data_IF_873466443407
#
_entry.id   IF_873466443407
#
_cell.length_a   1.000
_cell.length_b   1.000
_cell.length_c   1.000
_cell.angle_alpha   90.00
_cell.angle_beta   90.00
_cell.angle_gamma   90.00
#
_symmetry.space_group_name_H-M   'P 1'
#
loop_
_entity.id
_entity.type
_entity.pdbx_description
1 polymer ?
#
# COMPACT_ATOMS: atom_id res chain seq x y z
N UNK A 1 8.91 -8.90 -21.69
CA UNK A 1 7.90 -7.94 -20.57
C UNK A 1 8.79 -7.22 -19.96
N UNK A 2 9.20 -6.20 -19.57
CA UNK A 2 9.94 -5.56 -18.48
C UNK A 2 9.69 -6.12 -17.08
N UNK A 3 10.40 -6.45 -16.58
CA UNK A 3 10.18 -6.54 -14.72
C UNK A 3 9.16 -5.80 -13.63
N UNK A 4 8.52 -6.13 -13.13
CA UNK A 4 7.91 -4.72 -12.64
C UNK A 4 6.97 -5.87 -11.47
N UNK A 5 6.38 -4.88 -10.87
CA UNK A 5 6.34 -5.17 -9.22
C UNK A 5 4.41 -4.60 -8.98
N UNK A 6 3.60 -5.22 -8.03
CA UNK A 6 2.15 -4.16 -7.80
C UNK A 6 2.53 -3.84 -6.45
N UNK A 7 3.73 -3.55 -5.86
CA UNK A 7 3.92 -3.12 -4.18
C UNK A 7 5.02 -2.37 -4.86
N UNK A 8 5.96 -1.57 -3.79
CA UNK A 8 6.71 -0.81 -4.08
C UNK A 8 7.99 -1.74 -3.08
N UNK A 9 9.25 -1.94 -2.90
CA UNK A 9 10.09 -1.78 -2.64
C UNK A 9 11.51 -1.03 -2.85
N UNK A 10 12.66 -1.17 -1.88
CA UNK A 10 13.76 -0.34 -2.33
C UNK A 10 14.70 -0.40 -3.80
N UNK A 11 14.40 -2.01 -3.75
CA UNK A 11 14.72 -2.07 -5.30
C UNK A 11 13.67 -1.69 -6.16
N UNK A 12 12.28 -1.95 -5.99
CA UNK A 12 11.58 -1.78 -7.34
C UNK A 12 10.76 -0.57 -6.85
N UNK A 13 11.44 0.94 -6.94
CA UNK A 13 10.77 2.06 -6.51
C UNK A 13 9.63 3.61 -7.43
N UNK A 14 10.71 2.96 -8.52
CA UNK A 14 10.00 3.87 -9.47
C UNK A 14 8.60 3.44 -9.60
N UNK A 15 8.07 4.17 -9.87
CA UNK A 15 6.22 4.00 -10.48
C UNK A 15 5.82 4.43 -11.39
N UNK A 16 4.60 3.81 -11.99
CA UNK A 16 3.96 4.16 -13.26
C UNK A 16 2.83 4.01 -12.35
N UNK A 17 2.01 5.12 -12.56
CA UNK A 17 0.55 5.05 -12.81
C UNK A 17 -0.39 5.03 -13.85
N UNK A 18 -0.96 4.08 -14.32
CA UNK A 18 -1.88 4.10 -15.69
C UNK A 18 -3.29 4.09 -15.54
N UNK A 19 -4.37 4.35 -15.30
CA UNK A 19 -5.80 4.13 -14.94
C UNK A 19 -6.09 3.58 -15.67
N UNK A 20 -6.38 3.26 -16.96
CA UNK A 20 -6.78 2.58 -18.03
C UNK A 20 -6.03 0.84 -18.24
N UNK A 21 -5.21 0.76 -17.65
CA UNK A 21 -4.19 0.14 -17.50
C UNK A 21 -4.06 -1.06 -16.11
N UNK A 22 -3.05 -1.41 -15.61
CA UNK A 22 -2.53 -2.38 -14.39
C UNK A 22 -2.79 -1.54 -13.37
N UNK A 23 -2.92 -0.09 -13.47
CA UNK A 23 -3.00 0.81 -12.35
C UNK A 23 -1.63 1.27 -11.60
N UNK A 24 -1.11 0.80 -10.82
CA UNK A 24 0.26 1.17 -10.07
C UNK A 24 1.19 0.21 -10.44
N UNK A 25 2.30 -0.08 -11.07
CA UNK A 25 3.39 -0.69 -11.48
C UNK A 25 4.62 -0.11 -11.51
N UNK A 26 5.49 -0.66 -10.63
CA UNK A 26 6.75 -0.55 -9.82
C UNK A 26 8.50 -1.27 -10.66
N UNK A 27 9.51 0.04 -10.73
CA UNK A 27 10.46 -0.63 -11.37
C UNK A 27 11.39 -0.68 -10.51
N UNK A 28 12.79 -1.30 -11.11
CA UNK A 28 13.95 -0.65 -10.98
C UNK A 28 14.92 0.51 -11.06
N UNK A 29 14.16 0.55 -12.22
CA UNK A 29 15.21 1.81 -13.09
C UNK A 29 13.87 2.95 -13.10
N UNK A 30 14.46 4.19 -13.47
CA UNK A 30 13.71 5.21 -14.52
C UNK A 30 13.54 4.74 -15.74
N UNK A 31 14.71 4.62 -16.19
CA UNK A 31 14.53 4.16 -17.53
C UNK A 31 13.56 2.87 -18.03
N UNK A 32 13.22 1.95 -17.11
CA UNK A 32 12.72 0.92 -17.38
C UNK A 32 10.78 1.16 -17.04
N UNK A 33 10.87 2.17 -16.16
CA UNK A 33 9.81 2.85 -15.92
C UNK A 33 9.13 3.76 -17.15
N UNK A 34 9.94 4.27 -17.86
CA UNK A 34 9.83 5.76 -19.04
C UNK A 34 9.43 4.86 -20.01
N UNK A 35 10.44 3.15 -20.28
CA UNK A 35 9.66 2.58 -21.73
C UNK A 35 8.71 2.33 -21.48
N UNK A 36 8.34 1.69 -20.26
CA UNK A 36 6.79 0.91 -19.96
C UNK A 36 5.67 2.20 -20.01
N UNK A 37 6.33 3.46 -19.70
CA UNK A 37 5.54 4.58 -19.89
C UNK A 37 4.71 5.13 -21.03
N UNK A 38 6.11 4.95 -22.15
CA UNK A 38 6.01 5.19 -23.29
C UNK A 38 5.03 4.45 -24.10
N UNK A 39 4.78 3.07 -23.99
CA UNK A 39 4.39 1.86 -24.72
C UNK A 39 2.44 2.62 -24.19
N UNK A 40 2.79 2.67 -23.13
CA UNK A 40 1.06 2.91 -21.87
C UNK A 40 0.49 3.87 -22.75
N UNK A 41 1.19 5.33 -22.92
CA UNK A 41 0.99 6.26 -23.57
C UNK A 41 0.26 6.15 -24.70
N UNK A 42 1.03 5.38 -25.35
CA UNK A 42 0.77 4.78 -27.15
C UNK A 42 -0.28 4.33 -27.19
N UNK A 43 -0.47 3.64 -26.30
CA UNK A 43 -1.80 2.32 -26.24
C UNK A 43 -3.52 3.53 -26.04
N UNK A 44 -3.33 4.79 -25.33
CA UNK A 44 -4.15 5.97 -25.26
C UNK A 44 -4.31 6.71 -26.42
N UNK A 45 -3.10 6.61 -27.56
CA UNK A 45 -3.41 7.73 -28.86
C UNK A 45 -3.76 6.60 -30.22
N UNK A 46 -4.06 4.89 -29.80
CA UNK A 46 -4.42 4.27 -31.00
C UNK A 46 -6.10 4.96 -30.92
N UNK A 47 -6.65 3.74 -31.53
CA UNK A 47 -8.02 3.41 -32.10
C UNK A 47 -9.28 4.54 -31.59
N UNK A 48 -9.12 4.72 -30.23
CA UNK A 48 -9.85 5.54 -29.33
C UNK A 48 -9.18 6.35 -28.38
N UNK A 49 -8.68 8.29 -28.92
CA UNK A 49 -7.96 8.66 -27.98
C UNK A 49 -8.61 8.78 -26.98
N UNK A 50 -7.93 8.48 -25.92
CA UNK A 50 -8.92 9.21 -24.62
C UNK A 50 -8.12 9.84 -23.34
N UNK A 51 -8.66 10.80 -23.42
CA UNK A 51 -7.88 11.62 -22.30
C UNK A 51 -7.51 11.29 -21.19
N UNK A 52 -8.03 10.61 -20.74
CA UNK A 52 -7.37 9.58 -19.35
C UNK A 52 -5.83 9.44 -19.88
N UNK A 53 -5.43 9.66 -20.56
CA UNK A 53 -3.67 9.68 -20.92
C UNK A 53 -2.82 10.91 -20.13
N UNK A 54 -3.88 12.40 -19.59
CA UNK A 54 -2.97 13.07 -18.98
C UNK A 54 -3.18 12.65 -17.66
N UNK A 55 -3.53 11.70 -16.76
CA UNK A 55 -3.63 10.95 -15.80
C UNK A 55 -2.59 9.99 -15.73
N UNK A 56 -1.91 9.49 -16.74
CA UNK A 56 -0.38 8.88 -16.26
C UNK A 56 0.40 9.54 -16.11
N UNK A 57 1.02 8.77 -14.09
CA UNK A 57 1.91 9.72 -13.85
C UNK A 57 2.52 8.71 -13.19
N UNK A 58 4.00 9.41 -13.11
CA UNK A 58 4.86 8.73 -12.78
C UNK A 58 5.51 9.30 -11.96
N UNK A 59 6.58 8.43 -11.05
CA UNK A 59 7.55 9.38 -10.23
C UNK A 59 8.40 7.68 -9.44
N UNK A 60 8.90 8.47 -7.93
CA UNK A 60 10.25 7.60 -7.01
C UNK A 60 9.35 7.55 -5.66
N UNK A 61 8.77 6.69 -5.44
CA UNK A 61 8.29 6.42 -3.79
C UNK A 61 9.48 6.25 -2.91
N UNK A 62 9.53 7.21 -2.29
CA UNK A 62 10.22 7.39 -1.10
C UNK A 62 10.04 7.13 0.20
N UNK A 63 8.62 7.16 0.43
CA UNK A 63 7.98 6.75 1.90
C UNK A 63 7.06 6.25 1.77
N UNK A 64 6.13 4.75 2.17
CA UNK A 64 4.77 4.41 2.44
C UNK A 64 4.23 4.61 3.81
N UNK A 65 2.87 4.77 4.18
CA UNK A 65 2.76 4.14 5.38
C UNK A 65 2.85 2.78 5.51
N UNK A 66 3.20 2.92 7.08
CA UNK A 66 3.48 1.80 7.66
C UNK A 66 2.94 1.60 9.48
N UNK A 67 2.32 0.13 9.42
CA UNK A 67 1.53 0.16 10.94
C UNK A 67 2.48 0.53 12.18
N UNK A 68 2.17 1.35 13.05
CA UNK A 68 2.86 1.32 13.98
C UNK A 68 2.24 1.22 15.40
N UNK A 69 2.75 0.82 16.74
CA UNK A 69 2.11 0.68 17.80
C UNK A 69 0.68 -0.58 17.97
N UNK A 70 1.32 -1.42 16.91
CA UNK A 70 0.42 -2.72 16.61
C UNK A 70 0.04 -3.50 18.15
N UNK A 71 -1.88 -3.19 18.72
CA UNK A 71 -1.78 -3.52 20.17
C UNK A 71 -3.28 -4.59 19.66
N UNK A 72 -2.82 -5.62 19.86
CA UNK A 72 -3.87 -7.06 19.37
C UNK A 72 -4.55 -6.98 20.74
N UNK A 73 -6.12 -7.60 19.90
CA UNK A 73 -7.32 -7.69 21.12
C UNK A 73 -6.70 -8.72 22.04
N UNK A 74 -6.78 -8.12 23.05
CA UNK A 74 -6.84 -9.07 24.54
C UNK A 74 -7.49 -9.97 24.14
N UNK A 75 -7.49 -11.36 24.24
CA UNK A 75 -8.13 -12.63 24.68
C UNK A 75 -8.68 -12.83 26.00
N UNK A 76 -10.02 -13.22 25.95
CA UNK A 76 -10.66 -13.56 27.15
C UNK A 76 -10.18 -14.25 28.51
N UNK A 77 -9.26 -15.12 27.51
CA UNK A 77 -8.98 -15.98 28.53
C UNK A 77 -7.80 -15.61 29.12
N UNK A 78 -7.21 -14.34 28.87
CA UNK A 78 -6.01 -13.93 30.12
C UNK A 78 -6.75 -12.88 31.21
N UNK A 79 -7.73 -13.33 31.17
CA UNK A 79 -9.07 -12.22 32.66
C UNK A 79 -9.32 -13.35 33.68
N UNK A 80 -9.31 -13.20 34.53
CA UNK A 80 -9.84 -13.16 35.45
C UNK A 80 -11.81 -13.33 35.77
N UNK A 81 -12.11 -11.82 35.20
CA UNK A 81 -13.40 -11.57 35.23
C UNK A 81 -13.64 -11.10 33.68
N UNK A 82 -15.02 -11.48 33.35
CA UNK A 82 -15.79 -10.53 31.89
C UNK A 82 -15.60 -8.73 32.22
N UNK A 83 -15.54 -8.28 33.66
CA UNK A 83 -15.42 -6.94 33.92
C UNK A 83 -13.90 -6.26 33.73
N UNK A 84 -13.23 -7.17 33.88
CA UNK A 84 -11.65 -7.06 34.11
C UNK A 84 -11.60 -6.82 32.22
N UNK A 85 -11.79 -7.62 31.42
CA UNK A 85 -11.52 -8.07 30.28
C UNK A 85 -12.33 -7.29 29.40
N UNK A 86 -13.77 -6.50 29.52
CA UNK A 86 -14.10 -5.37 28.91
C UNK A 86 -13.90 -4.06 29.58
N UNK A 87 -13.06 -4.22 30.64
CA UNK A 87 -12.55 -2.65 30.87
C UNK A 87 -11.19 -2.33 29.86
N UNK A 88 -10.41 -3.82 30.11
CA UNK A 88 -9.40 -3.39 28.93
C UNK A 88 -9.36 -3.25 27.61
N UNK A 89 -10.40 -3.99 26.80
CA UNK A 89 -11.17 -3.67 25.59
C UNK A 89 -11.41 -2.19 25.47
N UNK A 90 -11.85 -1.69 26.75
CA UNK A 90 -12.29 -0.28 26.44
C UNK A 90 -10.90 0.91 26.35
N UNK A 91 -9.81 0.61 27.48
CA UNK A 91 -8.71 1.49 27.03
C UNK A 91 -8.32 0.98 25.91
N UNK A 92 -8.10 -0.03 25.16
CA UNK A 92 -7.28 -0.17 24.03
C UNK A 92 -8.18 0.35 23.07
N UNK A 93 -9.50 0.81 23.09
CA UNK A 93 -10.27 1.23 22.21
C UNK A 93 -11.07 0.32 21.28
N UNK A 94 -11.30 -1.14 21.45
CA UNK A 94 -11.63 -2.57 21.18
C UNK A 94 -13.39 -2.19 21.47
N UNK A 95 -13.58 -1.65 22.34
CA UNK A 95 -15.15 -1.46 23.26
C UNK A 95 -16.06 -1.68 21.82
N UNK A 96 -16.88 -1.96 21.49
CA UNK A 96 -17.94 -2.30 20.94
C UNK A 96 -17.51 -2.71 19.08
N UNK A 97 -16.32 -3.14 19.14
CA UNK A 97 -15.40 -3.25 17.68
C UNK A 97 -15.31 -4.58 17.68
N UNK A 98 -15.19 -5.35 16.29
CA UNK A 98 -14.36 -6.73 16.49
C UNK A 98 -13.54 -6.84 15.62
N UNK A 99 -12.33 -5.88 15.93
CA UNK A 99 -11.42 -5.56 15.60
C UNK A 99 -10.20 -6.49 16.20
N UNK A 100 -9.39 -7.09 15.18
CA UNK A 100 -8.10 -7.77 16.04
C UNK A 100 -7.19 -7.27 16.28
N UNK A 101 -7.13 -5.90 16.26
CA UNK A 101 -5.94 -5.60 16.56
C UNK A 101 -6.40 -3.73 16.28
N UNK A 102 -5.82 -2.76 17.20
CA UNK A 102 -5.63 -1.40 16.80
C UNK A 102 -4.01 -1.40 16.06
N UNK A 103 -3.89 0.04 15.28
CA UNK A 103 -2.55 0.44 15.27
C UNK A 103 -2.91 2.11 15.09
N UNK A 104 -1.86 2.58 14.84
CA UNK A 104 -1.44 4.05 14.53
C UNK A 104 -0.60 3.82 13.24
N UNK A 105 -0.96 5.09 12.14
CA UNK A 105 -0.01 5.03 10.72
C UNK A 105 0.85 6.07 10.55
N UNK A 106 1.81 5.81 9.93
CA UNK A 106 3.39 7.11 10.45
C UNK A 106 3.48 6.65 8.52
N UNK A 107 4.43 7.25 8.23
CA UNK A 107 4.85 8.20 6.78
C UNK A 107 6.53 6.97 7.53
N UNK A 108 7.24 6.13 6.08
CA UNK A 108 8.07 5.58 6.81
C UNK A 108 8.70 5.69 5.75
N UNK A 109 10.71 5.36 5.66
CA UNK A 109 10.99 5.71 4.19
C UNK A 109 10.40 4.04 3.62
N UNK A 110 10.38 3.60 2.32
CA UNK A 110 10.73 2.28 1.95
C UNK A 110 11.47 1.63 2.42
N UNK A 111 10.92 0.49 3.43
CA UNK A 111 11.69 -0.44 3.43
C UNK A 111 11.55 -1.65 3.06
N UNK A 112 12.19 -2.70 2.65
CA UNK A 112 11.85 -4.00 1.75
C UNK A 112 11.00 -4.56 3.27
N UNK A 113 9.54 -4.97 2.71
CA UNK A 113 8.39 -5.40 3.89
C UNK A 113 7.83 -6.43 4.13
N UNK A 114 8.77 -7.17 2.48
CA UNK A 114 7.83 -8.78 2.11
C UNK A 114 6.81 -8.61 1.76
N UNK A 115 6.23 -9.30 1.32
CA UNK A 115 4.88 -8.98 0.64
C UNK A 115 3.94 -8.58 2.05
N UNK A 116 2.77 -7.69 1.97
CA UNK A 116 1.95 -7.45 2.81
C UNK A 116 1.19 -9.02 3.13
N UNK A 117 1.22 -9.50 4.06
CA UNK A 117 0.03 -10.76 4.63
C UNK A 117 -1.10 -10.64 4.92
#
# INVERSE_FOLDING_TARGET
MIDSKHYPSPEYRFFLHDPEGDGMRYYRTAEERNADAEDAIQGYLDDCWSEGVAQVVAGEITHHAVAKNVELRPEREDFESDEAHEHALSDLGFSGNDWDYVCNYELAPISDPGEPI
#
